data_IF_776853573367
#
_entry.id   IF_776853573367
#
_cell.length_a   1.000
_cell.length_b   1.000
_cell.length_c   1.000
_cell.angle_alpha   90.00
_cell.angle_beta   90.00
_cell.angle_gamma   90.00
#
_symmetry.space_group_name_H-M   'P 1'
#
loop_
_entity.id
_entity.type
_entity.pdbx_description
1 polymer ?
#
# COMPACT_ATOMS: atom_id res chain seq x y z
N UNK A 1 11.30 -13.29 -0.36
CA UNK A 1 10.02 -13.30 0.48
C UNK A 1 9.12 -11.91 0.01
N UNK A 2 7.79 -12.37 -0.34
CA UNK A 2 7.15 -10.36 -0.14
C UNK A 2 7.51 -10.03 1.62
N UNK A 3 7.25 -8.55 1.02
CA UNK A 3 7.22 -7.91 2.44
C UNK A 3 5.51 -8.26 3.35
N UNK A 4 4.81 -7.87 2.48
CA UNK A 4 3.09 -8.48 3.47
C UNK A 4 2.77 -9.27 2.31
N UNK A 5 1.39 -9.56 2.83
CA UNK A 5 0.27 -10.63 1.65
C UNK A 5 -0.76 -10.74 2.14
N UNK A 6 -1.80 -10.55 1.59
CA UNK A 6 -3.02 -11.16 1.82
C UNK A 6 -3.96 -11.99 0.99
N UNK A 7 -4.44 -13.04 1.73
CA UNK A 7 -5.35 -13.83 0.77
C UNK A 7 -6.94 -13.53 1.90
N UNK A 8 -7.50 -13.33 0.71
CA UNK A 8 -9.16 -13.09 0.90
C UNK A 8 -10.17 -13.38 -0.07
N UNK A 9 -11.52 -13.93 0.78
CA UNK A 9 -12.66 -14.59 -0.53
C UNK A 9 -13.75 -13.25 0.47
N UNK A 10 -13.98 -12.77 -0.81
CA UNK A 10 -14.95 -11.90 -0.67
C UNK A 10 -16.22 -12.15 -1.35
N UNK A 11 -17.25 -11.88 -0.52
CA UNK A 11 -18.64 -12.27 -0.93
C UNK A 11 -19.83 -10.98 -0.67
N UNK A 12 -20.61 -11.27 -1.79
CA UNK A 12 -21.63 -10.07 -1.39
C UNK A 12 -22.39 -10.17 -3.09
N UNK A 13 -22.41 -8.59 -3.60
CA UNK A 13 -22.65 -8.19 -4.78
C UNK A 13 -21.74 -8.83 -5.97
N UNK A 14 -20.53 -8.87 -5.99
CA UNK A 14 -19.86 -9.22 -6.33
C UNK A 14 -18.53 -10.51 -5.89
N UNK A 15 -18.45 -11.50 -5.82
CA UNK A 15 -17.82 -12.79 -5.37
C UNK A 15 -16.60 -12.88 -6.32
N UNK A 16 -15.58 -13.18 -5.24
CA UNK A 16 -14.71 -13.59 -6.03
C UNK A 16 -13.13 -13.85 -4.93
N UNK A 17 -11.94 -14.26 -5.37
CA UNK A 17 -11.34 -14.49 -4.22
C UNK A 17 -10.11 -13.85 -5.03
N UNK A 18 -8.69 -13.27 -4.00
CA UNK A 18 -7.77 -12.12 -4.28
C UNK A 18 -6.60 -12.99 -3.12
N UNK A 19 -5.31 -13.19 -3.92
CA UNK A 19 -3.82 -13.02 -3.28
C UNK A 19 -3.52 -11.73 -3.80
N UNK A 20 -2.83 -11.40 -2.96
CA UNK A 20 -2.28 -10.06 -3.29
C UNK A 20 -1.06 -9.92 -2.26
N UNK A 21 0.17 -9.43 -2.85
CA UNK A 21 1.62 -8.74 -2.06
C UNK A 21 2.11 -7.99 -2.27
N UNK A 22 3.29 -7.77 -1.52
CA UNK A 22 3.82 -6.55 -1.58
C UNK A 22 5.16 -7.25 -1.92
N UNK A 23 6.02 -6.83 -2.80
CA UNK A 23 7.45 -7.16 -3.22
C UNK A 23 8.21 -6.10 -2.51
N UNK A 24 9.39 -7.47 -2.02
CA UNK A 24 10.82 -6.67 -1.15
C UNK A 24 11.49 -5.87 -1.67
N UNK A 25 11.28 -5.72 -3.08
CA UNK A 25 12.17 -4.59 -4.26
C UNK A 25 11.22 -4.69 -5.29
N UNK A 26 11.79 -2.78 -5.48
CA UNK A 26 10.97 -2.36 -6.78
C UNK A 26 11.85 -2.78 -8.09
N UNK A 27 10.86 -3.41 -8.95
CA UNK A 27 11.53 -3.94 -10.12
C UNK A 27 11.66 -2.33 -10.94
N UNK A 28 12.89 -2.85 -11.70
CA UNK A 28 13.62 -1.77 -12.36
C UNK A 28 12.97 -0.59 -13.51
N UNK A 29 11.45 -0.89 -13.61
CA UNK A 29 10.71 -0.30 -14.48
C UNK A 29 9.63 0.53 -13.98
N UNK A 30 9.72 0.45 -12.45
CA UNK A 30 8.37 0.88 -11.55
C UNK A 30 8.10 2.42 -11.96
N UNK A 31 9.51 2.69 -12.80
CA UNK A 31 8.57 4.45 -12.79
C UNK A 31 8.21 4.83 -14.31
N UNK A 32 8.03 3.50 -14.70
CA UNK A 32 7.29 3.40 -16.01
C UNK A 32 5.80 3.08 -16.03
N UNK A 33 5.55 4.65 -16.49
CA UNK A 33 3.25 5.07 -16.00
C UNK A 33 2.80 4.00 -17.03
N UNK A 34 3.96 3.33 -18.24
CA UNK A 34 3.06 2.39 -19.09
C UNK A 34 2.86 1.21 -18.58
N UNK A 35 3.44 0.90 -17.75
CA UNK A 35 3.53 -0.63 -17.00
C UNK A 35 2.64 -0.60 -16.12
N UNK A 36 2.06 -2.05 -16.47
CA UNK A 36 0.61 -2.55 -16.52
C UNK A 36 0.84 -3.21 -14.55
N UNK A 37 -0.24 -3.04 -14.01
CA UNK A 37 -0.40 -4.03 -12.55
C UNK A 37 -0.01 -5.25 -12.82
N UNK A 38 0.85 -6.00 -11.90
CA UNK A 38 0.93 -7.03 -11.99
C UNK A 38 0.03 -8.24 -11.42
N UNK A 39 -1.08 -8.01 -11.22
CA UNK A 39 -2.06 -8.88 -11.03
C UNK A 39 -2.97 -9.86 -12.05
N UNK A 40 -2.86 -10.85 -11.66
CA UNK A 40 -3.53 -11.84 -12.62
C UNK A 40 -5.07 -12.00 -12.57
N UNK A 41 -5.81 -12.32 -13.97
CA UNK A 41 -7.07 -11.90 -13.90
C UNK A 41 -7.67 -13.93 -14.05
N UNK A 42 -7.89 -14.23 -13.05
CA UNK A 42 -9.13 -15.31 -13.44
C UNK A 42 -9.99 -15.21 -13.48
N UNK A 43 -11.14 -16.11 -14.06
CA UNK A 43 -12.66 -16.24 -13.80
C UNK A 43 -12.99 -17.98 -14.11
N UNK A 44 -13.75 -18.36 -12.67
CA UNK A 44 -13.66 -19.49 -12.55
C UNK A 44 -12.80 -20.50 -12.43
N UNK A 45 -11.80 -20.33 -11.65
CA UNK A 45 -10.44 -20.83 -12.14
C UNK A 45 -9.93 -20.70 -13.38
N UNK A 46 -10.15 -20.35 -14.53
CA UNK A 46 -9.62 -20.39 -15.43
C UNK A 46 -8.92 -19.35 -15.87
N UNK A 47 -7.96 -18.91 -16.46
CA UNK A 47 -6.90 -17.60 -16.47
C UNK A 47 -7.42 -16.84 -18.22
N UNK A 48 -7.39 -16.09 -17.46
CA UNK A 48 -8.13 -15.14 -19.05
C UNK A 48 -6.97 -13.95 -19.10
N UNK A 49 -6.25 -13.01 -18.34
CA UNK A 49 -5.11 -12.22 -18.58
C UNK A 49 -3.79 -12.19 -17.23
N UNK A 50 -2.85 -12.28 -17.68
CA UNK A 50 -1.84 -10.89 -17.20
C UNK A 50 -1.93 -10.17 -16.69
N UNK A 51 -1.40 -9.13 -16.19
CA UNK A 51 -1.52 -7.78 -15.69
C UNK A 51 -2.90 -6.94 -16.18
N UNK A 52 -3.61 -7.59 -15.33
CA UNK A 52 -4.65 -7.06 -15.26
C UNK A 52 -5.03 -5.25 -14.83
N UNK A 53 -4.93 -4.53 -15.61
CA UNK A 53 -4.79 -2.97 -14.96
C UNK A 53 -5.79 -2.23 -14.50
N UNK A 54 -7.54 -3.06 -15.36
CA UNK A 54 -8.83 -2.72 -14.90
C UNK A 54 -9.21 -2.95 -13.03
N UNK A 55 -8.14 -4.55 -12.80
CA UNK A 55 -7.99 -4.84 -11.13
C UNK A 55 -7.55 -3.65 -10.23
N UNK A 56 -6.39 -2.97 -10.51
CA UNK A 56 -5.76 -1.93 -9.12
C UNK A 56 -5.51 -0.44 -9.94
N UNK A 57 -5.21 0.37 -9.36
CA UNK A 57 -4.79 1.76 -9.81
C UNK A 57 -3.36 1.88 -9.73
N UNK A 58 -2.95 2.74 -10.99
CA UNK A 58 -1.55 2.64 -11.50
C UNK A 58 -0.64 3.45 -10.42
N UNK A 59 -1.05 4.16 -9.47
CA UNK A 59 -0.05 4.40 -7.94
C UNK A 59 -0.09 3.30 -7.36
N UNK A 60 -0.75 1.86 -7.51
CA UNK A 60 -0.30 0.44 -6.54
C UNK A 60 0.24 -0.43 -7.92
N UNK A 61 0.38 0.28 -9.30
CA UNK A 61 1.27 -0.99 -9.88
C UNK A 61 2.27 -2.13 -9.68
N UNK A 62 2.62 -1.50 -8.52
CA UNK A 62 4.10 -2.72 -7.51
C UNK A 62 3.15 -3.74 -6.99
N UNK A 63 2.00 -3.36 -7.05
CA UNK A 63 1.56 -5.11 -6.63
C UNK A 63 1.19 -6.01 -7.11
N UNK A 64 1.73 -7.25 -6.35
CA UNK A 64 1.58 -8.46 -7.13
C UNK A 64 0.60 -9.52 -6.82
N UNK A 65 -0.10 -10.35 -8.09
CA UNK A 65 -1.10 -11.33 -6.83
C UNK A 65 -2.02 -11.84 -8.10
N UNK A 66 -3.29 -12.37 -7.82
CA UNK A 66 -4.18 -12.93 -8.58
C UNK A 66 -5.27 -12.59 -8.18
N UNK A 67 -6.13 -12.76 -8.67
CA UNK A 67 -7.60 -12.39 -8.62
C UNK A 67 -8.58 -13.32 -9.19
N UNK A 68 -9.64 -14.46 -8.68
CA UNK A 68 -10.35 -15.03 -9.25
C UNK A 68 -11.65 -14.89 -9.30
N UNK A 69 -12.45 -14.23 -10.34
CA UNK A 69 -13.84 -13.67 -10.29
C UNK A 69 -14.76 -14.95 -10.33
N UNK A 70 -15.44 -15.40 -9.24
CA UNK A 70 -16.44 -16.31 -9.90
C UNK A 70 -17.87 -16.02 -10.81
N UNK A 71 -18.42 -14.34 -10.77
CA UNK A 71 -19.25 -13.45 -11.60
C UNK A 71 -18.92 -12.80 -12.99
N UNK A 72 -17.44 -12.49 -13.00
CA UNK A 72 -17.29 -12.70 -14.56
C UNK A 72 -17.48 -13.45 -15.54
N UNK A 73 -17.67 -12.84 -17.04
CA UNK A 73 -18.19 -13.88 -17.69
C UNK A 73 -16.56 -14.55 -18.36
N UNK A 74 -17.04 -15.86 -18.59
CA UNK A 74 -15.13 -16.23 -19.27
C UNK A 74 -14.80 -15.42 -20.73
N UNK A 75 -15.57 -14.93 -21.07
CA UNK A 75 -15.50 -14.21 -22.25
C UNK A 75 -14.94 -13.23 -22.78
N UNK A 76 -14.26 -12.07 -21.47
CA UNK A 76 -13.76 -10.93 -21.07
C UNK A 76 -13.03 -10.18 -21.82
N UNK A 77 -13.21 -9.53 -22.54
CA UNK A 77 -12.08 -8.67 -23.42
C UNK A 77 -11.88 -7.64 -22.54
N UNK A 78 -10.53 -6.73 -23.09
CA UNK A 78 -9.84 -5.40 -22.24
C UNK A 78 -10.82 -4.28 -22.14
N UNK A 79 -11.45 -4.23 -23.11
CA UNK A 79 -12.96 -3.54 -23.22
C UNK A 79 -13.72 -3.42 -22.16
N UNK A 80 -14.33 -4.79 -22.53
CA UNK A 80 -15.57 -5.12 -21.22
C UNK A 80 -14.73 -4.77 -19.77
N UNK A 81 -13.82 -5.05 -19.77
CA UNK A 81 -12.94 -4.86 -18.03
C UNK A 81 -13.37 -3.53 -18.06
N UNK A 82 -12.54 -2.47 -18.48
CA UNK A 82 -13.21 -1.20 -18.02
C UNK A 82 -14.38 -0.54 -17.92
N UNK A 83 -15.44 -1.42 -18.26
CA UNK A 83 -16.56 -0.87 -18.25
C UNK A 83 -17.74 -1.30 -16.96
N UNK A 84 -17.10 -2.51 -16.84
CA UNK A 84 -18.02 -3.83 -15.74
C UNK A 84 -18.03 -2.74 -14.35
N UNK A 85 -18.97 -3.04 -13.96
CA UNK A 85 -19.65 -2.49 -12.45
C UNK A 85 -18.40 -3.62 -11.27
N UNK A 86 -18.50 -4.67 -11.77
CA UNK A 86 -18.25 -5.82 -10.79
C UNK A 86 -16.49 -5.88 -10.89
N UNK A 87 -15.97 -5.50 -12.29
CA UNK A 87 -14.29 -5.25 -12.39
C UNK A 87 -14.22 -3.76 -11.76
N UNK A 88 -15.08 -2.68 -11.33
CA UNK A 88 -15.20 -1.53 -10.33
C UNK A 88 -14.67 -2.12 -8.97
N UNK A 89 -15.98 -2.57 -8.93
CA UNK A 89 -16.15 -3.41 -6.99
C UNK A 89 -14.85 -3.91 -6.77
N UNK A 90 -14.34 -4.90 -7.45
CA UNK A 90 -13.27 -5.60 -7.45
C UNK A 90 -11.49 -4.90 -7.16
N UNK A 91 -11.53 -3.80 -8.14
CA UNK A 91 -10.89 -3.07 -8.63
C UNK A 91 -10.51 -1.79 -6.80
N UNK A 92 -12.00 -1.82 -6.13
CA UNK A 92 -11.95 -0.53 -5.05
C UNK A 92 -11.65 -1.65 -3.64
N UNK A 93 -11.86 -3.02 -4.06
CA UNK A 93 -12.00 -3.91 -3.32
C UNK A 93 -10.63 -4.05 -2.78
N UNK A 94 -9.67 -4.36 -3.89
CA UNK A 94 -8.22 -4.62 -4.15
C UNK A 94 -7.27 -3.59 -3.42
N UNK A 95 -7.94 -2.46 -3.99
CA UNK A 95 -7.50 -1.06 -3.41
C UNK A 95 -7.14 -0.51 -2.35
N UNK A 96 -8.43 -0.73 -1.39
CA UNK A 96 -8.75 -1.05 0.12
C UNK A 96 -7.98 -1.71 1.14
N UNK A 97 -8.12 -3.28 0.38
CA UNK A 97 -7.32 -4.24 1.10
C UNK A 97 -5.54 -3.98 1.08
N UNK A 98 -4.85 -3.12 0.25
CA UNK A 98 -3.31 -3.00 -0.40
C UNK A 98 -3.06 -1.34 0.74
N UNK A 99 -3.92 -0.83 0.87
CA UNK A 99 -4.35 0.51 1.80
C UNK A 99 -4.11 -0.24 3.17
N UNK A 100 -5.21 -1.01 3.46
CA UNK A 100 -5.26 -1.86 4.64
C UNK A 100 -3.69 -2.70 5.33
N UNK A 101 -3.15 -3.25 4.29
CA UNK A 101 -1.85 -3.70 4.74
C UNK A 101 -1.06 -2.82 5.26
N UNK A 102 -0.71 -1.92 4.29
CA UNK A 102 -0.19 -0.77 4.39
C UNK A 102 0.08 0.54 5.56
N UNK A 103 -1.52 0.34 6.18
CA UNK A 103 -1.46 0.86 7.46
C UNK A 103 -1.32 -0.30 8.43
N UNK A 104 -0.80 -1.19 8.40
CA UNK A 104 -1.06 -2.43 9.46
C UNK A 104 0.60 -2.63 9.34
N UNK A 105 1.32 -2.72 8.73
CA UNK A 105 2.67 -2.08 8.08
C UNK A 105 3.40 -0.84 8.83
N UNK A 106 2.69 0.42 8.60
CA UNK A 106 2.95 1.41 9.48
C UNK A 106 2.99 1.38 11.05
N UNK A 107 1.87 1.37 11.43
CA UNK A 107 1.61 1.41 12.61
C UNK A 107 2.55 0.18 13.58
N UNK A 108 3.27 -1.10 12.72
CA UNK A 108 3.86 -2.23 13.72
C UNK A 108 5.59 -1.72 13.47
N UNK A 109 5.79 -0.65 12.70
CA UNK A 109 7.24 0.01 11.98
C UNK A 109 7.17 1.26 13.52
N UNK A 110 6.24 1.68 14.00
CA UNK A 110 6.30 2.46 15.01
C UNK A 110 6.14 1.82 16.19
N UNK A 111 5.88 0.84 16.63
CA UNK A 111 5.76 -0.32 17.97
C UNK A 111 7.26 0.06 18.76
N UNK A 112 7.59 0.79 19.55
CA UNK A 112 8.57 0.86 20.30
C UNK A 112 9.33 -0.16 20.12
N UNK A 113 10.97 -0.29 19.83
CA UNK A 113 11.70 -0.58 20.21
C UNK A 113 12.04 -0.68 21.74
N UNK A 114 11.49 -1.78 22.88
CA UNK A 114 11.39 -1.09 24.19
C UNK A 114 12.52 -0.68 24.32
N UNK A 115 12.62 0.89 24.97
CA UNK A 115 13.55 2.09 25.72
C UNK A 115 13.31 1.42 27.28
N UNK A 116 15.01 0.91 27.34
CA UNK A 116 14.70 -0.09 28.71
C UNK A 116 14.50 1.30 29.17
N UNK A 117 13.14 1.10 29.86
CA UNK A 117 12.60 1.86 30.93
C UNK A 117 13.05 1.58 32.30
N UNK A 118 13.73 2.04 33.58
CA UNK A 118 14.45 2.17 34.67
C UNK A 118 13.62 1.13 35.72
N UNK A 119 12.46 0.79 35.54
CA UNK A 119 11.24 -0.05 35.95
C UNK A 119 10.71 -1.30 35.28
N UNK A 120 11.73 -2.34 35.54
CA UNK A 120 11.84 -3.89 35.65
C UNK A 120 10.61 -4.07 34.93
N UNK A 121 9.88 -3.90 34.00
CA UNK A 121 8.72 -4.11 33.29
C UNK A 121 9.02 -4.16 31.98
N UNK A 122 9.15 -5.52 31.54
CA UNK A 122 9.73 -5.79 29.86
C UNK A 122 8.48 -6.52 29.52
N UNK A 123 7.63 -5.62 28.68
CA UNK A 123 6.80 -6.00 27.65
C UNK A 123 7.56 -6.58 26.76
N UNK A 124 7.11 -7.67 26.81
CA UNK A 124 7.72 -9.09 26.54
C UNK A 124 7.60 -8.49 24.33
N UNK A 125 8.04 -7.16 23.93
CA UNK A 125 7.65 -7.63 22.29
C UNK A 125 7.68 -8.59 21.90
N UNK A 126 6.75 -9.20 21.08
CA UNK A 126 6.47 -10.68 20.34
C UNK A 126 7.85 -10.59 19.02
N UNK A 127 8.48 -11.85 18.92
CA UNK A 127 9.24 -11.96 18.05
C UNK A 127 8.45 -11.86 16.69
N UNK A 128 7.57 -11.92 16.38
CA UNK A 128 6.76 -11.29 14.94
C UNK A 128 6.44 -9.94 14.69
N UNK A 129 6.59 -9.15 16.10
CA UNK A 129 6.55 -7.63 15.79
C UNK A 129 7.74 -7.21 15.57
N UNK A 130 8.81 -7.53 16.16
CA UNK A 130 10.43 -7.86 15.68
C UNK A 130 10.49 -8.08 14.53
N UNK A 131 10.09 -9.36 14.10
CA UNK A 131 10.44 -9.80 12.44
C UNK A 131 9.02 -8.39 11.27
N UNK A 132 8.89 -7.85 12.07
CA UNK A 132 7.84 -6.45 11.30
C UNK A 132 8.68 -5.06 11.61
N UNK A 133 9.50 -4.93 12.42
CA UNK A 133 10.25 -3.79 12.31
C UNK A 133 10.61 -3.52 11.19
N UNK A 134 10.85 -2.24 10.45
CA UNK A 134 11.62 -1.77 9.55
C UNK A 134 11.16 -2.12 8.21
N UNK A 135 9.95 -2.96 8.35
CA UNK A 135 9.20 -3.55 6.93
C UNK A 135 8.21 -2.24 6.28
N UNK A 136 8.15 -1.56 7.26
CA UNK A 136 7.30 0.04 6.44
C UNK A 136 8.30 0.62 5.82
N UNK A 137 9.32 1.12 6.44
CA UNK A 137 10.46 1.63 5.89
C UNK A 137 11.03 1.29 4.89
N UNK A 138 11.26 -0.10 4.71
CA UNK A 138 11.52 -0.98 3.95
C UNK A 138 10.83 -0.65 2.13
N UNK A 139 9.55 -1.30 2.73
CA UNK A 139 8.49 -0.53 1.83
C UNK A 139 8.62 0.58 1.24
N UNK A 140 8.79 1.42 2.18
CA UNK A 140 8.76 2.99 1.74
C UNK A 140 9.35 3.47 0.79
N UNK A 141 10.64 3.08 1.14
CA UNK A 141 12.29 3.12 0.54
C UNK A 141 11.86 2.93 -0.98
N UNK A 142 11.51 1.93 -1.30
CA UNK A 142 11.48 1.32 -2.51
C UNK A 142 10.29 1.92 -3.76
N UNK A 143 8.97 2.38 -3.10
CA UNK A 143 7.72 2.34 -3.52
C UNK A 143 6.98 3.75 -2.95
N UNK A 144 7.61 4.49 -1.55
CA UNK A 144 7.26 5.99 -1.59
C UNK A 144 6.98 6.91 -2.77
N UNK A 145 7.37 7.09 -3.29
CA UNK A 145 7.74 8.20 -4.32
C UNK A 145 6.50 7.29 -5.44
N UNK A 146 5.97 6.52 -6.26
CA UNK A 146 4.99 5.88 -6.96
C UNK A 146 3.71 5.75 -5.78
N UNK A 147 3.70 5.85 -4.93
CA UNK A 147 2.27 5.72 -3.64
C UNK A 147 2.03 7.26 -3.68
N UNK A 148 2.63 8.08 -3.87
CA UNK A 148 2.79 9.79 -3.48
C UNK A 148 1.79 9.71 -4.89
N UNK A 149 2.20 9.16 -6.02
CA UNK A 149 1.17 9.71 -7.01
C UNK A 149 -0.70 9.26 -6.70
N UNK A 150 -0.95 8.72 -5.60
CA UNK A 150 -2.16 8.19 -5.47
C UNK A 150 -3.01 9.73 -5.16
N UNK A 151 -2.46 10.87 -4.22
CA UNK A 151 -3.04 11.52 -3.81
C UNK A 151 -3.10 12.66 -5.27
N UNK A 152 -3.06 12.51 -6.14
CA UNK A 152 -3.56 13.27 -7.21
C UNK A 152 -4.42 11.96 -8.23
N UNK A 153 -4.26 10.70 -7.87
CA UNK A 153 -5.15 9.81 -8.98
C UNK A 153 -6.46 9.56 -7.84
N UNK A 154 -6.45 8.86 -6.65
CA UNK A 154 -7.63 8.09 -5.88
C UNK A 154 -7.99 9.67 -5.21
N UNK A 155 -9.31 10.42 -4.90
CA UNK A 155 -9.16 11.23 -4.49
C UNK A 155 -10.43 10.72 -3.12
N UNK A 156 -11.04 9.17 -3.57
CA UNK A 156 -11.78 8.54 -2.59
C UNK A 156 -10.78 8.18 -1.43
N UNK A 157 -9.17 7.68 -1.53
CA UNK A 157 -8.64 7.34 -0.64
C UNK A 157 -7.84 8.33 -0.25
N UNK A 158 -7.84 9.44 -0.71
CA UNK A 158 -6.51 10.89 -0.41
C UNK A 158 -5.86 10.86 1.16
N UNK A 159 -7.24 10.60 1.93
CA UNK A 159 -6.53 10.86 3.36
C UNK A 159 -5.92 9.54 3.93
N UNK A 160 -6.03 8.86 3.29
CA UNK A 160 -5.39 7.48 4.13
C UNK A 160 -3.92 7.33 3.10
N UNK A 161 -3.80 7.93 1.59
CA UNK A 161 -2.91 7.66 1.16
C UNK A 161 -1.36 8.33 2.19
N UNK A 162 -2.07 9.81 2.55
CA UNK A 162 -1.06 11.23 2.90
C UNK A 162 -1.23 10.37 4.35
N UNK A 163 -1.56 9.35 5.24
CA UNK A 163 -1.28 9.32 6.49
C UNK A 163 -0.26 7.71 6.62
N UNK A 164 -0.10 7.55 5.21
CA UNK A 164 1.05 6.83 4.89
C UNK A 164 2.54 7.38 4.37
N UNK A 165 2.55 8.54 3.63
CA UNK A 165 3.50 9.41 3.61
C UNK A 165 4.90 9.56 4.47
N UNK A 166 5.43 9.48 3.98
CA UNK A 166 6.68 9.63 4.58
C UNK A 166 7.68 10.76 4.21
N UNK A 167 8.52 11.63 4.82
CA UNK A 167 8.76 13.30 4.21
C UNK A 167 10.55 12.89 4.72
N UNK A 168 11.32 13.47 4.34
CA UNK A 168 12.65 13.70 4.81
C UNK A 168 12.83 15.63 5.98
N UNK A 169 13.32 15.19 6.89
CA UNK A 169 12.81 16.44 8.12
C UNK A 169 14.41 16.10 8.56
N UNK A 170 14.45 17.99 8.87
CA UNK A 170 15.55 18.39 9.46
C UNK A 170 15.62 17.45 11.14
N UNK A 171 15.01 16.96 11.67
CA UNK A 171 14.73 15.91 12.90
C UNK A 171 15.21 14.46 12.40
N UNK A 172 15.49 14.09 11.43
CA UNK A 172 15.67 12.62 11.20
C UNK A 172 16.34 12.84 9.41
N UNK A 173 17.63 12.01 9.51
CA UNK A 173 18.51 12.34 8.46
C UNK A 173 17.72 10.50 7.28
N UNK A 174 16.57 10.05 7.96
CA UNK A 174 15.98 9.50 7.13
C UNK A 174 14.70 9.55 6.39
N UNK A 175 14.09 9.14 5.46
CA UNK A 175 12.58 9.78 5.00
C UNK A 175 11.84 8.66 5.74
N UNK A 176 11.64 9.35 6.77
CA UNK A 176 10.93 8.19 8.32
C UNK A 176 9.67 9.13 8.69
N UNK A 177 9.58 10.47 8.42
CA UNK A 177 8.44 11.34 8.88
C UNK A 177 7.44 11.13 8.27
N UNK A 178 6.30 10.98 9.56
CA UNK A 178 4.71 11.02 8.59
C UNK A 178 4.22 12.64 9.14
N UNK A 179 3.06 12.77 8.65
CA UNK A 179 2.14 14.32 9.38
C UNK A 179 1.94 13.55 10.56
N UNK A 180 1.31 12.86 11.45
CA UNK A 180 1.25 12.53 12.65
C UNK A 180 2.61 13.45 13.76
N UNK A 181 3.63 12.34 12.82
CA UNK A 181 4.77 13.07 13.53
C UNK A 181 5.37 14.27 13.57
N UNK A 182 5.49 14.93 12.54
CA UNK A 182 5.18 15.97 12.80
C UNK A 182 4.27 17.15 13.46
N UNK A 183 2.93 17.39 13.62
CA UNK A 183 1.97 17.49 14.20
C UNK A 183 2.06 17.18 15.75
N UNK A 184 2.80 16.15 16.21
CA UNK A 184 3.31 15.58 17.57
C UNK A 184 4.22 16.60 17.97
N UNK A 185 4.78 17.15 17.40
CA UNK A 185 6.12 18.25 17.57
C UNK A 185 6.13 19.65 17.55
N UNK A 186 4.99 19.83 16.79
CA UNK A 186 4.20 21.09 16.77
C UNK A 186 4.74 22.34 18.20
N UNK A 187 5.09 23.30 17.62
CA UNK A 187 4.99 24.08 18.98
C UNK A 187 3.98 24.91 18.94
N UNK A 188 3.48 25.48 20.68
CA UNK A 188 2.34 25.98 20.89
C UNK A 188 2.18 27.53 19.47
N UNK A 189 1.04 27.57 19.45
CA UNK A 189 1.06 28.43 18.51
C UNK A 189 1.09 28.75 16.97
N UNK A 190 1.70 27.21 16.49
CA UNK A 190 2.36 27.00 14.92
C UNK A 190 0.83 26.52 14.32
N UNK A 191 0.07 26.80 13.34
CA UNK A 191 -1.11 26.58 12.86
C UNK A 191 -0.68 25.60 11.28
N UNK A 192 1.05 25.94 11.09
CA UNK A 192 1.07 25.00 9.67
C UNK A 192 2.09 24.42 9.80
N UNK A 193 2.00 23.35 8.88
CA UNK A 193 2.97 22.35 8.26
C UNK A 193 3.95 23.60 7.24
N UNK A 194 5.54 23.43 7.58
CA UNK A 194 6.67 24.06 6.58
C UNK A 194 7.31 23.26 6.29
N UNK A 195 7.11 23.44 5.09
CA UNK A 195 7.92 22.67 4.02
C UNK A 195 8.62 23.73 2.92
N UNK A 196 9.98 22.64 2.55
CA UNK A 196 11.00 23.43 1.45
C UNK A 196 10.65 22.13 0.53
N UNK A 197 10.73 22.38 -0.70
CA UNK A 197 10.84 21.75 -2.32
C UNK A 197 12.21 21.75 -2.54
N UNK A 198 12.64 20.96 -2.89
CA UNK A 198 14.21 20.34 -3.07
C UNK A 198 14.43 18.74 -3.59
N UNK A 199 15.46 19.10 -4.19
CA UNK A 199 15.96 17.42 -4.61
C UNK A 199 16.68 16.64 -4.01
N UNK A 200 16.97 17.47 -3.12
CA UNK A 200 18.14 16.85 -1.65
C UNK A 200 18.05 17.69 -1.00
N UNK A 201 18.14 16.88 0.74
CA UNK A 201 18.50 17.52 1.99
C UNK A 201 19.88 18.31 1.75
#
# INVERSE_FOLDING_TARGET
APLAWSHNRVEGSTEYTQLLYIPAKAPMDLFNRDKKAGVKLYVKRVFIMDEAEALMPSYLRWVKGVVDSADLPLNVSRELLQESRDVKAIREGNTRRVLAMLEDLAKKDKAPVAAEGADGVTDVVSEEDKAQAGKYSAFYAEFGAVLKEGLGEDFANREKIAKLLRFASTQSDTVSVGFADYKARMKEGQEAIYYITADSL
#
